data_IF_953274884408
#
_entry.id   IF_953274884408
#
_cell.length_a   1.000
_cell.length_b   1.000
_cell.length_c   1.000
_cell.angle_alpha   90.00
_cell.angle_beta   90.00
_cell.angle_gamma   90.00
#
_symmetry.space_group_name_H-M   'P 1'
#
loop_
_entity.id
_entity.type
_entity.pdbx_description
1 polymer ?
#
# COMPACT_ATOMS: atom_id res chain seq x y z
N UNK A 1 12.95 27.25 -6.77
CA UNK A 1 13.53 26.87 -5.88
C UNK A 1 13.65 25.19 -5.32
N UNK A 2 13.23 24.45 -6.19
CA UNK A 2 13.54 22.75 -5.97
C UNK A 2 14.39 22.34 -6.13
N UNK A 3 15.44 22.67 -7.17
CA UNK A 3 16.76 21.99 -7.26
C UNK A 3 17.74 21.63 -6.05
N UNK A 4 17.97 22.50 -5.22
CA UNK A 4 18.72 22.68 -3.75
C UNK A 4 18.40 21.79 -2.80
N UNK A 5 17.34 21.21 -2.93
CA UNK A 5 16.75 20.19 -1.89
C UNK A 5 17.19 19.01 -2.20
N UNK A 6 17.20 18.63 -2.82
CA UNK A 6 17.78 17.01 -3.59
C UNK A 6 19.27 17.05 -3.62
N UNK A 7 20.16 18.00 -3.46
CA UNK A 7 21.12 17.82 -2.58
C UNK A 7 21.33 18.37 -1.18
N UNK A 8 20.45 18.73 -0.63
CA UNK A 8 20.66 18.57 0.72
C UNK A 8 20.39 17.56 1.42
N UNK A 9 19.62 16.78 1.07
CA UNK A 9 19.09 15.47 1.77
C UNK A 9 20.22 14.50 1.72
N UNK A 10 20.75 14.16 0.51
CA UNK A 10 22.16 13.38 0.13
C UNK A 10 23.16 13.59 1.04
N UNK A 11 23.64 14.49 2.03
CA UNK A 11 24.48 14.75 2.99
C UNK A 11 24.82 14.92 4.56
N UNK A 12 23.20 14.78 4.67
CA UNK A 12 23.04 14.94 6.28
C UNK A 12 22.81 13.67 6.91
N UNK A 13 23.41 13.40 7.76
CA UNK A 13 23.46 12.55 9.05
C UNK A 13 22.50 11.89 9.33
N UNK A 14 21.50 11.10 8.58
CA UNK A 14 20.52 10.18 9.46
C UNK A 14 20.15 9.87 10.48
N UNK A 15 21.73 9.49 11.15
CA UNK A 15 21.50 8.50 12.75
C UNK A 15 21.32 8.94 13.32
N UNK A 16 20.62 10.53 13.82
CA UNK A 16 19.65 10.80 15.37
C UNK A 16 18.39 10.97 14.90
N UNK A 17 17.65 10.98 13.66
CA UNK A 17 15.86 11.19 12.98
C UNK A 17 15.62 9.74 13.22
N UNK A 18 16.94 8.64 13.02
CA UNK A 18 16.58 7.21 13.06
C UNK A 18 16.61 6.55 14.50
N UNK A 19 17.27 7.46 15.48
CA UNK A 19 17.49 7.37 16.90
C UNK A 19 16.20 7.21 17.66
N UNK A 20 15.80 8.54 17.35
CA UNK A 20 14.03 8.82 18.08
C UNK A 20 13.04 7.72 17.24
N UNK A 21 12.79 7.77 16.56
CA UNK A 21 12.14 6.71 15.53
C UNK A 21 12.67 4.80 16.11
N UNK A 22 13.54 4.85 16.60
CA UNK A 22 13.79 3.33 16.90
C UNK A 22 13.68 3.44 18.18
N UNK A 23 13.94 4.36 19.64
CA UNK A 23 13.41 3.84 20.29
C UNK A 23 11.85 4.64 20.68
N UNK A 24 11.21 4.75 19.93
CA UNK A 24 9.41 4.46 19.50
C UNK A 24 9.05 3.10 19.05
N UNK A 25 10.75 2.66 18.01
CA UNK A 25 10.19 1.05 17.36
C UNK A 25 9.98 -0.02 17.76
N UNK A 26 10.94 -0.15 19.58
CA UNK A 26 11.35 -1.71 20.05
C UNK A 26 9.94 -1.34 21.27
N UNK A 27 8.88 -0.80 21.08
CA UNK A 27 7.98 -0.96 22.15
C UNK A 27 6.40 -1.32 21.87
N UNK A 28 6.27 -1.05 20.60
CA UNK A 28 5.08 -1.24 19.72
C UNK A 28 4.68 -2.67 19.14
N UNK A 29 4.62 -4.07 20.19
CA UNK A 29 3.99 -5.47 19.25
C UNK A 29 2.68 -4.87 18.92
N UNK A 30 1.77 -5.66 18.37
CA UNK A 30 1.03 -5.59 17.39
C UNK A 30 -0.65 -5.69 18.27
N UNK A 31 -0.69 -5.91 19.68
CA UNK A 31 -1.84 -6.04 20.51
C UNK A 31 -2.23 -4.81 20.85
N UNK A 32 -1.85 -3.41 20.02
CA UNK A 32 -2.16 -2.44 20.67
C UNK A 32 -3.08 -1.86 19.49
N UNK A 33 -3.42 -2.14 18.25
CA UNK A 33 -4.75 -1.79 17.85
C UNK A 33 -6.10 -2.61 17.69
N UNK A 34 -6.00 -3.18 18.97
CA UNK A 34 -7.18 -4.17 19.21
C UNK A 34 -7.73 -3.30 20.56
N UNK A 35 -7.07 -2.75 21.21
CA UNK A 35 -6.96 -2.00 22.29
C UNK A 35 -7.49 -0.01 22.55
N UNK A 36 -6.66 0.29 21.12
CA UNK A 36 -6.86 2.02 21.06
C UNK A 36 -7.97 1.99 20.69
N UNK A 37 -9.28 1.67 20.50
CA UNK A 37 -10.51 1.90 20.12
C UNK A 37 -11.71 1.28 20.83
N UNK A 38 -10.90 1.34 22.15
CA UNK A 38 -12.45 1.15 23.60
C UNK A 38 -12.63 2.57 24.23
N UNK A 39 -13.80 3.03 24.24
CA UNK A 39 -13.68 4.56 25.03
C UNK A 39 -13.33 4.97 26.10
N UNK A 40 -12.77 5.77 26.35
CA UNK A 40 -12.81 6.44 27.82
C UNK A 40 -13.67 6.50 29.06
N UNK A 41 -14.34 5.22 29.63
CA UNK A 41 -14.81 5.38 30.75
C UNK A 41 -14.21 6.23 31.76
N UNK A 42 -14.66 7.12 32.73
CA UNK A 42 -14.24 8.00 33.91
C UNK A 42 -13.61 7.21 34.93
N UNK A 43 -12.81 7.42 35.83
CA UNK A 43 -11.97 7.38 36.97
C UNK A 43 -11.73 8.40 37.18
N UNK A 44 -11.53 9.12 38.97
CA UNK A 44 -11.88 10.32 39.27
C UNK A 44 -10.56 10.57 39.87
N UNK A 45 -10.56 11.84 40.04
CA UNK A 45 -9.13 12.61 40.24
C UNK A 45 -8.71 12.22 41.87
N UNK A 46 -7.33 11.90 42.67
CA UNK A 46 -7.07 12.13 43.84
C UNK A 46 -5.47 12.70 43.53
N UNK A 47 -5.66 13.65 44.10
CA UNK A 47 -4.25 14.99 44.01
C UNK A 47 -3.08 14.31 44.70
N UNK A 48 -1.69 14.63 43.69
CA UNK A 48 -0.83 15.25 44.54
C UNK A 48 0.08 15.83 43.04
N UNK A 49 0.25 17.34 44.24
CA UNK A 49 0.88 18.36 43.48
C UNK A 49 2.68 17.74 43.48
N UNK A 50 3.26 17.43 42.22
CA UNK A 50 4.56 17.81 41.48
C UNK A 50 4.60 18.54 40.50
N UNK A 51 4.84 20.19 41.07
CA UNK A 51 4.72 21.50 39.80
C UNK A 51 6.36 20.96 39.21
N UNK A 52 6.30 19.63 38.08
CA UNK A 52 7.95 19.72 37.23
C UNK A 52 6.91 20.63 36.48
N UNK A 53 7.68 21.84 35.75
CA UNK A 53 7.38 22.60 34.41
C UNK A 53 7.39 21.28 33.30
N UNK A 54 6.16 21.15 32.95
CA UNK A 54 5.76 20.51 31.58
C UNK A 54 6.47 21.32 31.00
N UNK A 55 7.32 21.29 29.75
CA UNK A 55 8.04 21.47 28.69
C UNK A 55 6.88 20.80 27.82
N UNK A 56 6.18 21.60 27.31
CA UNK A 56 5.27 21.39 25.97
C UNK A 56 6.19 20.56 25.28
N UNK A 57 6.20 19.01 25.27
CA UNK A 57 6.67 18.49 23.90
C UNK A 57 5.87 18.98 22.62
N UNK A 58 6.28 20.10 22.15
CA UNK A 58 5.81 20.65 21.42
C UNK A 58 5.78 19.76 19.81
N UNK A 59 5.18 18.82 19.52
CA UNK A 59 5.22 18.23 18.05
C UNK A 59 5.87 18.67 16.52
N UNK A 60 6.57 19.37 16.84
CA UNK A 60 6.71 20.17 15.56
C UNK A 60 7.16 18.98 14.39
N UNK A 61 6.92 18.09 14.48
CA UNK A 61 7.21 17.35 13.05
C UNK A 61 5.60 17.33 12.47
N UNK A 62 4.61 17.16 13.37
CA UNK A 62 3.14 17.06 13.08
C UNK A 62 2.82 18.79 12.74
N UNK A 63 3.62 19.59 12.78
CA UNK A 63 3.37 20.78 12.60
C UNK A 63 3.96 21.25 11.31
N UNK A 64 4.67 20.46 10.09
CA UNK A 64 5.22 20.77 9.22
C UNK A 64 3.96 20.72 7.74
N UNK A 65 4.38 21.33 7.05
CA UNK A 65 3.34 21.79 5.52
C UNK A 65 3.30 20.35 5.26
N UNK A 66 1.78 20.10 5.17
CA UNK A 66 1.27 18.68 4.30
C UNK A 66 2.38 18.20 3.17
N UNK A 67 2.58 19.04 1.94
CA UNK A 67 3.62 18.59 1.36
C UNK A 67 4.65 18.17 1.96
N UNK A 68 5.51 18.01 3.14
CA UNK A 68 6.70 18.07 3.41
C UNK A 68 6.38 16.83 4.15
N UNK A 69 5.23 16.87 5.01
CA UNK A 69 5.04 15.25 5.51
C UNK A 69 4.15 14.01 4.51
N UNK A 70 3.94 14.49 3.12
CA UNK A 70 3.81 13.28 2.31
C UNK A 70 5.02 12.97 2.07
N UNK A 71 5.83 14.14 1.54
CA UNK A 71 7.81 13.60 1.21
C UNK A 71 7.90 12.76 2.20
N UNK A 72 7.80 12.53 3.49
CA UNK A 72 8.09 11.85 4.50
C UNK A 72 7.68 10.55 4.18
N UNK A 73 6.46 10.59 4.17
CA UNK A 73 5.37 8.94 3.82
C UNK A 73 6.24 8.53 2.39
N UNK A 74 6.61 8.87 1.91
CA UNK A 74 6.98 8.50 0.39
C UNK A 74 8.26 7.76 0.51
N UNK A 75 8.78 8.02 1.80
CA UNK A 75 9.83 6.89 2.03
C UNK A 75 9.78 5.82 2.71
N UNK A 76 8.18 6.08 3.27
CA UNK A 76 8.25 4.89 3.96
C UNK A 76 7.44 3.99 3.07
N UNK A 77 8.15 2.52 3.72
CA UNK A 77 6.78 1.36 3.48
C UNK A 77 5.78 1.73 4.11
N UNK A 78 4.40 1.13 3.55
CA UNK A 78 2.97 0.94 4.20
C UNK A 78 2.52 0.45 5.48
N UNK A 79 3.62 -0.42 6.30
CA UNK A 79 3.27 -0.75 7.42
C UNK A 79 3.77 0.32 8.23
N UNK A 80 5.02 1.13 8.29
CA UNK A 80 5.13 2.39 8.76
C UNK A 80 4.65 3.47 8.66
N UNK A 81 3.99 3.52 7.47
CA UNK A 81 3.29 4.61 7.38
C UNK A 81 1.80 4.61 8.23
N UNK A 82 0.67 3.48 8.54
CA UNK A 82 0.38 3.05 9.10
C UNK A 82 0.49 3.14 10.93
N UNK A 83 1.87 2.98 11.16
CA UNK A 83 1.96 3.24 12.65
C UNK A 83 2.38 4.82 12.87
N UNK A 84 3.24 5.43 11.75
CA UNK A 84 3.18 6.88 11.79
C UNK A 84 1.51 7.82 12.24
N UNK A 85 0.44 7.22 11.74
CA UNK A 85 -0.98 7.69 11.52
C UNK A 85 -1.62 7.92 12.65
N UNK A 86 -0.96 6.66 14.04
CA UNK A 86 -1.37 6.86 15.21
C UNK A 86 -0.64 7.87 16.26
N UNK A 87 0.59 8.53 15.86
CA UNK A 87 1.53 9.51 16.32
C UNK A 87 0.63 10.53 17.02
N UNK A 88 -0.01 11.25 16.08
CA UNK A 88 -1.00 11.95 16.35
C UNK A 88 -2.19 12.42 15.13
N UNK A 89 -3.47 12.93 15.40
CA UNK A 89 -4.52 13.57 14.73
C UNK A 89 -3.67 14.03 13.49
N UNK A 90 -2.31 14.60 13.45
CA UNK A 90 -2.45 15.22 12.03
C UNK A 90 -1.95 14.10 11.10
N UNK A 91 -0.71 13.48 11.63
CA UNK A 91 -0.40 12.06 10.63
C UNK A 91 -1.23 11.62 10.14
N UNK A 92 -2.31 11.10 10.95
CA UNK A 92 -3.74 10.38 10.50
C UNK A 92 -4.41 11.12 9.56
N UNK A 93 -4.82 12.50 9.48
CA UNK A 93 -5.20 12.98 8.50
C UNK A 93 -4.48 12.89 7.43
N UNK A 94 -2.86 13.38 7.38
CA UNK A 94 -2.08 13.47 6.12
C UNK A 94 -1.81 11.87 5.61
N UNK A 95 -2.20 10.92 6.21
CA UNK A 95 -2.01 9.55 5.65
C UNK A 95 -3.47 9.30 4.90
N UNK A 96 -4.75 10.09 5.37
CA UNK A 96 -5.77 9.77 4.90
C UNK A 96 -5.85 10.66 3.43
N UNK A 97 -5.25 11.54 3.40
CA UNK A 97 -5.07 12.64 2.07
C UNK A 97 -3.87 12.33 1.18
N UNK A 98 -2.88 11.20 2.02
CA UNK A 98 -2.16 10.96 0.83
C UNK A 98 -1.85 10.20 -0.02
N UNK A 99 -1.58 10.42 -1.66
CA UNK A 99 -2.19 10.08 -2.76
C UNK A 99 -1.52 8.55 -3.56
N UNK A 100 -1.05 8.11 -2.77
CA UNK A 100 -0.39 6.38 -3.00
C UNK A 100 -0.92 6.09 -2.23
N UNK A 101 -1.18 4.75 -2.44
CA UNK A 101 -1.28 3.40 -1.64
C UNK A 101 -0.74 1.96 -2.40
N UNK A 102 0.10 1.86 -1.22
CA UNK A 102 0.85 0.85 -1.88
C UNK A 102 1.33 -0.36 -0.58
N UNK A 103 1.32 -1.67 -2.16
CA UNK A 103 1.09 -2.74 -0.81
C UNK A 103 2.35 -3.30 -1.19
N UNK A 104 3.04 -3.92 -0.36
CA UNK A 104 4.37 -4.00 -0.44
C UNK A 104 4.32 -5.84 0.71
N UNK A 105 5.75 -6.39 0.50
CA UNK A 105 6.06 -7.29 1.36
C UNK A 105 6.10 -7.16 2.98
N UNK A 106 6.33 -5.79 3.29
CA UNK A 106 6.04 -5.52 4.55
C UNK A 106 4.56 -5.69 5.34
N UNK A 107 3.58 -5.72 4.15
CA UNK A 107 2.38 -6.45 4.81
C UNK A 107 2.00 -7.38 5.36
N UNK A 108 3.38 -8.64 4.76
CA UNK A 108 3.00 -9.92 4.75
C UNK A 108 4.14 -10.61 6.00
N UNK A 109 3.51 -11.29 7.12
CA UNK A 109 4.57 -11.69 7.93
C UNK A 109 5.56 -12.62 7.40
N UNK A 110 6.48 -13.14 8.06
CA UNK A 110 6.98 -14.73 7.49
C UNK A 110 5.97 -16.05 7.54
N UNK A 111 5.22 -15.90 8.86
CA UNK A 111 4.57 -16.97 9.05
C UNK A 111 3.10 -17.10 7.84
N UNK A 112 2.53 -15.94 7.33
CA UNK A 112 1.93 -16.24 6.80
C UNK A 112 2.05 -16.09 5.02
N UNK A 113 4.25 -15.58 5.11
CA UNK A 113 4.18 -15.80 3.72
C UNK A 113 4.47 -17.90 3.45
N UNK A 114 5.16 -18.32 4.48
CA UNK A 114 4.81 -19.86 4.57
C UNK A 114 3.49 -20.29 4.32
N UNK A 115 2.68 -20.12 5.19
CA UNK A 115 1.02 -20.24 4.61
C UNK A 115 0.53 -19.97 3.46
N UNK A 116 0.78 -18.78 2.72
CA UNK A 116 0.63 -18.59 1.57
C UNK A 116 0.82 -19.20 0.49
N UNK A 117 2.45 -20.10 0.68
CA UNK A 117 2.97 -21.06 -0.12
C UNK A 117 2.45 -22.24 -0.37
N UNK A 118 1.40 -22.61 0.99
CA UNK A 118 1.37 -23.87 0.39
C UNK A 118 2.09 -25.33 1.63
N UNK A 119 3.32 -24.28 2.34
CA UNK A 119 4.29 -25.23 2.57
C UNK A 119 3.62 -25.84 4.06
N UNK A 120 2.73 -25.80 4.67
CA UNK A 120 2.13 -26.46 5.66
C UNK A 120 0.98 -27.10 5.99
N UNK A 121 0.63 -28.23 5.91
CA UNK A 121 -0.53 -29.09 6.77
C UNK A 121 -0.90 -29.09 8.06
N UNK A 122 -2.24 -28.85 8.37
CA UNK A 122 -2.18 -28.79 10.12
C UNK A 122 -3.00 -27.75 10.42
N UNK A 123 -3.55 -28.05 12.15
CA UNK A 123 -4.52 -27.13 12.21
C UNK A 123 -4.16 -25.64 12.88
N UNK A 124 -2.85 -25.29 12.40
CA UNK A 124 -2.34 -24.30 12.22
C UNK A 124 -2.46 -23.90 11.46
N UNK A 125 -3.70 -23.92 10.39
CA UNK A 125 -3.65 -23.22 9.24
C UNK A 125 -4.79 -22.27 9.35
N UNK A 126 -5.85 -23.24 10.07
CA UNK A 126 -7.11 -22.14 10.43
C UNK A 126 -7.04 -20.63 10.63
N UNK A 127 -6.30 -20.84 11.92
CA UNK A 127 -5.68 -19.70 12.65
C UNK A 127 -5.30 -18.90 11.85
N UNK A 128 -3.80 -19.30 10.92
CA UNK A 128 -3.57 -18.38 9.77
C UNK A 128 -4.24 -17.87 8.80
N UNK A 129 -5.18 -18.64 8.50
CA UNK A 129 -6.69 -18.49 7.43
C UNK A 129 -7.25 -16.92 7.87
N UNK A 130 -7.59 -17.07 9.20
CA UNK A 130 -8.27 -16.13 10.40
C UNK A 130 -7.61 -14.65 9.97
N UNK A 131 -6.47 -14.74 10.39
CA UNK A 131 -5.37 -13.69 10.71
C UNK A 131 -4.84 -12.84 9.10
N UNK A 132 -4.77 -14.11 8.26
CA UNK A 132 -4.85 -13.38 6.45
C UNK A 132 -6.17 -12.67 6.31
N UNK A 133 -7.29 -13.43 6.57
CA UNK A 133 -8.72 -12.98 6.30
C UNK A 133 -8.75 -11.19 6.76
N UNK A 134 -8.24 -11.45 8.07
CA UNK A 134 -8.68 -10.18 8.73
C UNK A 134 -7.43 -8.98 8.52
N UNK A 135 -6.44 -9.63 7.73
CA UNK A 135 -5.48 -8.27 7.18
C UNK A 135 -6.13 -7.69 6.19
N UNK A 136 -6.72 -8.87 4.91
CA UNK A 136 -7.17 -8.40 3.56
C UNK A 136 -8.67 -7.46 4.07
N UNK A 137 -9.25 -7.37 4.85
CA UNK A 137 -10.33 -7.28 5.00
C UNK A 137 -10.35 -5.70 5.99
N UNK A 138 -9.15 -5.74 6.38
CA UNK A 138 -8.51 -4.58 6.82
C UNK A 138 -7.74 -3.83 6.02
N UNK A 139 -6.94 -3.78 5.06
CA UNK A 139 -6.44 -3.24 3.78
C UNK A 139 -7.53 -2.99 3.20
N UNK A 140 -8.99 -3.96 2.49
CA UNK A 140 -9.35 -2.95 1.58
C UNK A 140 -9.85 -1.93 2.21
N UNK A 141 -10.41 -2.47 3.92
CA UNK A 141 -11.07 -1.13 4.50
C UNK A 141 -10.45 0.20 4.53
N UNK A 142 -9.09 0.18 4.64
CA UNK A 142 -8.07 1.49 4.56
C UNK A 142 -8.31 2.06 3.32
N UNK A 143 -8.23 0.77 2.10
CA UNK A 143 -8.32 1.37 0.78
C UNK A 143 -9.76 1.91 0.43
N UNK A 144 -10.98 1.58 0.97
CA UNK A 144 -12.27 1.88 0.49
C UNK A 144 -12.45 3.25 1.52
N UNK A 145 -11.86 3.54 2.51
CA UNK A 145 -11.60 4.86 3.29
C UNK A 145 -11.14 6.06 2.54
N UNK A 146 -10.37 6.05 1.28
CA UNK A 146 -9.60 7.04 0.54
C UNK A 146 -10.52 7.83 -0.04
N UNK A 147 -10.50 8.87 -0.07
CA UNK A 147 -11.01 9.76 -1.03
C UNK A 147 -10.68 9.94 -2.15
N UNK A 148 -9.15 10.10 -2.17
CA UNK A 148 -8.61 9.89 -3.22
C UNK A 148 -7.04 9.50 -3.64
N UNK A 149 -7.54 8.84 -4.19
CA UNK A 149 -6.06 7.69 -4.43
C UNK A 149 -5.76 8.14 -6.13
N UNK A 150 -4.01 8.48 -6.55
CA UNK A 150 -3.82 8.89 -8.01
C UNK A 150 -3.07 7.91 -8.10
N UNK A 151 -1.80 6.91 -6.87
CA UNK A 151 -1.25 5.98 -7.84
C UNK A 151 -1.48 4.91 -6.99
N UNK A 152 -1.62 3.54 -7.10
CA UNK A 152 -1.91 2.42 -6.63
C UNK A 152 -1.04 1.14 -6.86
N UNK A 153 -0.12 0.44 -5.87
CA UNK A 153 1.17 -0.23 -6.12
C UNK A 153 1.05 -1.61 -5.30
N UNK A 154 0.90 -2.61 -5.66
CA UNK A 154 0.92 -3.53 -5.95
C UNK A 154 2.44 -4.32 -5.66
N UNK A 155 3.34 -4.83 -5.43
CA UNK A 155 4.69 -4.98 -5.29
C UNK A 155 5.24 -6.18 -4.71
N UNK A 156 5.16 -7.52 -5.16
CA UNK A 156 5.59 -9.06 -4.68
C UNK A 156 6.42 -9.61 -4.89
N UNK A 157 7.18 -9.84 -4.43
CA UNK A 157 8.04 -11.07 -4.93
C UNK A 157 7.57 -12.57 -5.41
N UNK A 158 6.24 -12.58 -4.94
CA UNK A 158 5.64 -13.92 -5.30
C UNK A 158 4.21 -13.66 -5.41
N UNK A 159 3.65 -14.58 -6.03
CA UNK A 159 2.25 -14.76 -6.13
C UNK A 159 1.79 -15.97 -5.56
N UNK A 160 0.43 -15.95 -5.17
CA UNK A 160 -0.35 -17.16 -4.30
C UNK A 160 -0.72 -17.62 -4.72
N UNK A 161 -1.42 -18.99 -5.80
CA UNK A 161 -2.53 -19.39 -6.05
C UNK A 161 -3.64 -19.89 -4.66
N UNK A 162 -3.91 -18.76 -4.13
CA UNK A 162 -4.89 -19.14 -3.15
C UNK A 162 -5.93 -18.29 -3.42
N UNK A 163 -6.92 -19.05 -3.39
CA UNK A 163 -8.36 -18.20 -3.64
C UNK A 163 -8.96 -16.91 -3.15
N UNK A 164 -8.46 -16.76 -1.72
CA UNK A 164 -8.67 -15.64 -0.60
C UNK A 164 -8.17 -14.79 -1.33
N UNK A 165 -6.46 -14.37 -1.80
CA UNK A 165 -5.52 -13.91 -2.21
C UNK A 165 -5.93 -13.67 -3.47
N UNK A 166 -6.33 -14.37 -4.02
CA UNK A 166 -7.27 -13.77 -5.45
C UNK A 166 -8.22 -13.30 -5.90
N UNK A 167 -9.28 -13.44 -4.48
CA UNK A 167 -10.24 -12.40 -4.43
C UNK A 167 -10.06 -11.21 -3.45
N UNK A 168 -9.09 -11.07 -2.91
CA UNK A 168 -8.39 -9.92 -2.66
C UNK A 168 -8.19 -8.53 -3.24
N UNK A 169 -6.65 -9.14 -4.26
CA UNK A 169 -6.10 -8.60 -4.84
C UNK A 169 -7.19 -8.22 -6.02
N UNK A 170 -8.21 -9.02 -6.99
CA UNK A 170 -9.50 -8.46 -7.04
C UNK A 170 -10.07 -7.49 -6.61
N UNK A 171 -10.10 -7.31 -5.57
CA UNK A 171 -10.95 -6.21 -5.34
C UNK A 171 -10.20 -5.10 -5.16
N UNK A 172 -9.07 -5.13 -4.54
CA UNK A 172 -8.28 -3.48 -4.21
C UNK A 172 -7.67 -3.28 -5.81
N UNK A 173 -7.81 -3.97 -6.95
CA UNK A 173 -7.97 -3.43 -8.19
C UNK A 173 -9.02 -3.10 -8.76
N UNK A 174 -10.37 -3.59 -8.62
CA UNK A 174 -11.38 -3.06 -8.86
C UNK A 174 -12.06 -1.89 -8.75
N UNK A 175 -11.26 -1.88 -6.84
CA UNK A 175 -11.46 -0.65 -6.31
C UNK A 175 -10.31 0.72 -6.54
N UNK A 176 -9.30 0.44 -7.59
CA UNK A 176 -8.54 1.28 -7.64
C UNK A 176 -8.56 1.81 -8.63
N UNK A 177 -9.55 0.82 -9.67
CA UNK A 177 -9.93 1.27 -10.97
C UNK A 177 -11.05 2.41 -10.75
N UNK A 178 -11.87 2.15 -10.06
CA UNK A 178 -13.25 3.09 -9.30
C UNK A 178 -12.89 3.79 -8.97
N UNK A 179 -11.78 4.45 -8.32
CA UNK A 179 -11.45 5.37 -8.12
C UNK A 179 -10.76 6.25 -8.87
N UNK A 180 -10.40 6.21 -10.59
CA UNK A 180 -10.01 6.89 -11.26
C UNK A 180 -8.55 7.26 -10.80
N UNK A 181 -7.76 6.30 -10.60
CA UNK A 181 -6.10 6.08 -10.29
C UNK A 181 -5.50 6.86 -11.84
N UNK A 182 -4.53 7.42 -11.60
CA UNK A 182 -3.50 7.64 -13.15
C UNK A 182 -2.52 6.80 -13.27
N UNK A 183 -2.10 5.89 -12.21
CA UNK A 183 -1.23 5.18 -12.05
C UNK A 183 -1.51 4.19 -11.55
N UNK A 184 -0.87 2.85 -12.28
CA UNK A 184 -1.26 1.30 -11.52
C UNK A 184 -0.16 0.74 -11.90
N UNK A 185 0.90 0.76 -10.67
CA UNK A 185 1.86 -0.73 -10.70
C UNK A 185 1.70 -2.29 -9.87
N UNK A 186 1.41 -3.46 -10.73
CA UNK A 186 1.29 -4.42 -10.22
C UNK A 186 2.50 -5.09 -10.66
N UNK A 187 3.38 -5.84 -9.87
CA UNK A 187 4.79 -6.49 -9.57
C UNK A 187 4.70 -7.33 -9.10
N UNK A 188 4.51 -8.79 -9.46
CA UNK A 188 4.76 -10.03 -9.25
C UNK A 188 5.95 -10.82 -9.89
N UNK A 189 6.94 -10.71 -8.81
CA UNK A 189 8.23 -11.38 -9.20
C UNK A 189 8.29 -12.82 -9.62
N UNK A 190 7.27 -13.68 -10.29
CA UNK A 190 6.39 -14.82 -10.40
C UNK A 190 7.60 -15.96 -11.18
N UNK A 191 8.01 -16.89 -10.63
CA UNK A 191 8.56 -17.99 -11.72
C UNK A 191 7.96 -19.13 -12.28
N UNK A 192 6.51 -18.99 -11.57
CA UNK A 192 5.62 -20.26 -11.94
C UNK A 192 4.03 -19.99 -12.42
N UNK A 193 2.93 -18.97 -11.87
CA UNK A 193 1.96 -18.84 -12.18
C UNK A 193 1.34 -17.21 -12.39
N UNK A 194 1.06 -16.87 -13.47
CA UNK A 194 1.02 -15.28 -13.29
C UNK A 194 -0.60 -14.78 -12.81
N UNK A 195 -0.80 -13.70 -12.18
CA UNK A 195 -1.49 -12.96 -11.77
C UNK A 195 -2.69 -13.05 -13.05
N UNK A 196 -3.89 -13.11 -13.00
CA UNK A 196 -4.46 -12.96 -14.26
C UNK A 196 -5.23 -11.56 -14.16
N UNK A 197 -5.20 -10.59 -15.32
CA UNK A 197 -5.36 -9.55 -14.71
C UNK A 197 -6.84 -9.18 -14.91
N UNK A 198 -7.91 -8.48 -14.28
CA UNK A 198 -8.72 -8.28 -14.60
C UNK A 198 -9.03 -7.10 -16.11
N UNK A 199 -9.60 -7.66 -16.56
CA UNK A 199 -9.95 -7.04 -18.02
C UNK A 199 -10.35 -5.44 -18.06
N UNK A 200 -11.33 -5.04 -16.61
CA UNK A 200 -11.32 -3.90 -16.62
C UNK A 200 -10.39 -3.13 -15.79
N UNK A 201 -9.36 -3.69 -15.96
CA UNK A 201 -7.63 -2.57 -15.86
C UNK A 201 -7.32 -2.43 -17.46
N UNK A 202 -7.61 -2.92 -18.42
CA UNK A 202 -7.36 -2.65 -19.65
C UNK A 202 -8.42 -2.04 -20.59
N UNK A 203 -9.85 -1.69 -19.85
CA UNK A 203 -11.13 -0.34 -20.17
C UNK A 203 -10.87 0.98 -19.72
N UNK A 204 -9.48 1.20 -18.88
CA UNK A 204 -9.40 2.49 -17.65
C UNK A 204 -9.25 3.65 -18.45
N UNK A 205 -10.32 4.75 -18.24
CA UNK A 205 -10.02 5.99 -18.80
C UNK A 205 -8.90 6.68 -18.48
N UNK A 206 -8.56 6.67 -17.03
CA UNK A 206 -8.06 7.40 -16.10
C UNK A 206 -6.54 7.10 -15.98
N UNK A 207 -6.02 5.63 -16.25
CA UNK A 207 -4.48 5.49 -16.11
C UNK A 207 -4.17 6.07 -17.38
N UNK A 208 -3.14 6.90 -16.64
CA UNK A 208 -1.73 7.62 -17.41
C UNK A 208 -0.56 6.47 -17.61
N UNK A 209 -0.28 5.66 -16.88
CA UNK A 209 0.82 5.06 -16.45
C UNK A 209 0.63 3.58 -15.77
N UNK A 210 0.85 2.23 -16.58
CA UNK A 210 0.34 1.17 -16.50
C UNK A 210 1.93 0.33 -16.41
N UNK A 211 2.36 -0.24 -15.33
CA UNK A 211 3.32 -1.01 -15.12
C UNK A 211 3.11 -2.61 -14.75
N UNK A 212 3.12 -3.47 -15.57
CA UNK A 212 2.83 -5.04 -15.34
C UNK A 212 4.16 -5.79 -15.13
N UNK A 213 4.28 -6.75 -14.19
CA UNK A 213 4.90 -7.80 -14.11
C UNK A 213 4.39 -9.10 -13.34
N UNK A 214 4.29 -9.93 -14.08
CA UNK A 214 3.71 -11.79 -14.21
C UNK A 214 2.87 -11.52 -14.24
N UNK A 215 2.02 -11.13 -14.98
CA UNK A 215 0.37 -11.04 -15.15
C UNK A 215 0.29 -11.75 -16.47
N UNK A 216 -0.89 -12.66 -16.50
CA UNK A 216 -1.80 -12.73 -17.50
C UNK A 216 -3.38 -11.91 -17.79
N UNK A 217 -2.94 -11.52 -19.59
CA UNK A 217 -3.74 -11.09 -19.51
C UNK A 217 -4.46 -11.88 -21.10
N UNK A 218 -5.86 -12.02 -20.10
CA UNK A 218 -6.98 -12.48 -21.32
C UNK A 218 -8.10 -11.01 -21.90
N UNK A 219 -8.38 -11.46 -23.03
CA UNK A 219 -8.81 -10.55 -23.51
C UNK A 219 -10.48 -11.17 -24.28
N UNK A 220 -11.49 -11.02 -23.89
CA UNK A 220 -12.50 -11.56 -24.45
C UNK A 220 -12.70 -11.11 -26.08
N UNK A 221 -12.64 -12.42 -26.96
CA UNK A 221 -12.43 -12.51 -28.28
C UNK A 221 -13.02 -11.20 -29.39
N UNK A 222 -13.59 -10.35 -28.70
CA UNK A 222 -14.43 -9.26 -29.59
C UNK A 222 -14.09 -7.61 -29.09
N UNK A 223 -13.28 -7.77 -27.96
CA UNK A 223 -13.38 -6.43 -27.12
C UNK A 223 -11.65 -5.75 -27.09
N UNK A 224 -12.03 -4.81 -27.92
CA UNK A 224 -10.33 -3.88 -28.14
C UNK A 224 -10.22 -3.65 -26.60
N UNK A 225 -8.83 -3.26 -26.33
CA UNK A 225 -8.52 -2.44 -24.91
C UNK A 225 -8.55 -0.76 -25.83
N UNK A 226 -8.97 -0.37 -24.49
CA UNK A 226 -9.49 0.98 -24.56
C UNK A 226 -8.34 1.60 -23.57
N UNK A 227 -7.43 2.18 -23.78
CA UNK A 227 -7.03 2.88 -22.99
C UNK A 227 -6.50 4.54 -23.03
N UNK A 228 -7.40 5.19 -23.50
CA UNK A 228 -7.44 6.39 -24.31
C UNK A 228 -6.39 6.94 -23.70
N UNK A 229 -6.03 7.49 -21.85
CA UNK A 229 -5.18 8.28 -21.10
C UNK A 229 -3.72 7.46 -21.38
N UNK A 230 -3.27 6.24 -21.84
CA UNK A 230 -2.77 5.77 -21.35
C UNK A 230 -1.03 6.55 -21.84
N UNK A 231 0.23 7.10 -21.37
CA UNK A 231 1.27 7.30 -21.77
C UNK A 231 2.36 6.92 -21.87
N UNK A 232 2.35 5.62 -20.78
CA UNK A 232 3.43 4.93 -20.35
C UNK A 232 2.67 3.22 -20.32
N UNK A 233 2.99 2.60 -20.88
CA UNK A 233 3.35 1.14 -20.84
C UNK A 233 4.29 0.56 -20.59
N UNK A 234 4.87 -0.44 -19.33
CA UNK A 234 5.23 -1.08 -18.84
C UNK A 234 5.05 -2.59 -18.87
N UNK A 235 5.55 -3.47 -19.54
CA UNK A 235 5.44 -4.81 -19.46
C UNK A 235 6.72 -5.84 -19.38
N UNK A 236 6.62 -6.49 -18.11
CA UNK A 236 7.95 -7.28 -18.17
C UNK A 236 7.17 -8.74 -17.82
N UNK A 237 7.76 -9.88 -18.36
CA UNK A 237 7.29 -11.16 -17.90
C UNK A 237 5.76 -11.54 -18.09
N UNK A 238 5.09 -10.86 -19.13
CA UNK A 238 3.78 -11.22 -19.02
C UNK A 238 2.81 -11.80 -20.46
N UNK A 239 1.90 -12.79 -19.81
CA UNK A 239 1.53 -14.36 -20.54
C UNK A 239 0.23 -13.46 -21.08
N UNK A 240 -0.29 -13.62 -22.39
CA UNK A 240 -0.66 -13.33 -23.11
C UNK A 240 -0.87 -13.79 -24.53
N UNK A 241 -2.27 -14.08 -25.28
CA UNK A 241 -2.20 -14.61 -26.23
C UNK A 241 -1.34 -13.79 -27.73
N UNK A 242 -1.60 -13.97 -28.68
CA UNK A 242 -0.72 -13.27 -29.84
C UNK A 242 -2.05 -12.16 -30.37
N UNK A 243 -3.30 -12.50 -30.61
CA UNK A 243 -3.81 -11.28 -30.73
C UNK A 243 -4.08 -9.99 -29.75
N UNK A 244 -3.96 -10.58 -27.82
CA UNK A 244 -3.98 -9.82 -27.38
C UNK A 244 -2.64 -8.57 -26.98
N UNK A 245 -1.44 -9.38 -27.45
CA UNK A 245 -0.23 -8.29 -27.94
C UNK A 245 -0.38 -7.56 -28.72
N UNK A 246 -1.05 -8.10 -30.52
CA UNK A 246 -1.79 -7.68 -31.59
C UNK A 246 -2.39 -6.14 -30.97
N UNK A 247 -3.50 -6.06 -30.51
CA UNK A 247 -3.89 -5.11 -29.86
C UNK A 247 -3.61 -4.29 -28.92
N UNK A 248 -2.70 -5.00 -28.01
CA UNK A 248 -2.07 -3.87 -27.25
C UNK A 248 -0.82 -2.81 -27.95
N UNK A 249 -0.42 -3.45 -28.93
CA UNK A 249 0.75 -3.06 -30.02
C UNK A 249 -0.28 -1.64 -30.97
N UNK A 250 -1.18 -2.14 -31.60
CA UNK A 250 -1.98 -1.17 -32.34
C UNK A 250 -2.21 -0.20 -31.48
N UNK A 251 -2.27 -0.52 -30.22
CA UNK A 251 -2.74 0.77 -29.44
C UNK A 251 -1.36 1.86 -29.28
N UNK A 252 -0.51 1.41 -29.38
CA UNK A 252 1.26 2.08 -29.32
C UNK A 252 1.72 2.59 -30.69
N UNK A 253 0.68 2.55 -31.34
CA UNK A 253 1.13 2.71 -32.98
C UNK A 253 0.67 3.90 -33.72
N UNK A 254 -0.88 4.66 -32.54
CA UNK A 254 -1.42 5.40 -33.33
C UNK A 254 -1.68 6.90 -32.08
N UNK A 255 -0.71 7.10 -31.13
CA UNK A 255 -0.20 8.50 -30.27
C UNK A 255 1.46 8.51 -30.99
#
# INVERSE_FOLDING_TARGET
>A
MLPKLKLFLKGCCWPWIWGCLLLLWNTMRWEWLSCAMAKPHQMGSLDIMEKTRSVEEVDLISELPEGVLHTILSFLQFKQIVRTSVLSTRWEEVWRTYPVFTIDESVINFDMYIYLRGDCEGEDNEEMRRKTMKLYEHLERILRNRPSIQKFTIELSVFFKVPEFESFLHSCVCYAIGSNIKKMKLDFECENIPYHLPPIVLCSKSIEVLKLRGCEVELPTASNVKLPSLRKLHLFTIDCEDHVISNLFFWLSFD
#
